data_IF_145949358085
#
_entry.id   IF_145949358085
#
_cell.length_a   1.000
_cell.length_b   1.000
_cell.length_c   1.000
_cell.angle_alpha   90.00
_cell.angle_beta   90.00
_cell.angle_gamma   90.00
#
_symmetry.space_group_name_H-M   'P 1'
#
loop_
_entity.id
_entity.type
_entity.pdbx_description
1 polymer ?
#
# COMPACT_ATOMS: atom_id res chain seq x y z
N UNK A 1 -18.94 -4.75 12.60
CA UNK A 1 -18.39 -5.32 11.75
C UNK A 1 -16.88 -5.55 11.68
N UNK A 2 -16.67 -6.75 12.34
CA UNK A 2 -14.94 -6.77 12.27
C UNK A 2 -14.31 -7.26 11.15
N UNK A 3 -13.65 -6.43 10.00
CA UNK A 3 -13.11 -6.63 8.71
C UNK A 3 -12.02 -7.91 9.77
N UNK A 4 -12.57 -9.80 9.29
CA UNK A 4 -11.39 -10.36 9.68
C UNK A 4 -10.20 -10.27 8.34
N UNK A 5 -9.41 -9.51 8.64
CA UNK A 5 -7.81 -9.13 7.48
C UNK A 5 -6.90 -10.45 7.94
N UNK A 6 -7.50 -11.89 7.18
CA UNK A 6 -6.97 -12.73 7.07
C UNK A 6 -5.73 -12.03 6.10
N UNK A 7 -4.63 -11.81 6.44
CA UNK A 7 -3.89 -11.78 5.25
C UNK A 7 -2.91 -13.20 4.22
N UNK A 8 -2.68 -12.77 3.31
CA UNK A 8 -2.10 -13.18 2.52
C UNK A 8 -1.82 -13.81 0.87
N UNK A 9 -3.04 -12.58 0.07
CA UNK A 9 -3.10 -12.92 -1.33
C UNK A 9 -2.98 -11.45 -1.80
N UNK A 10 -1.69 -11.42 -2.37
CA UNK A 10 -1.19 -9.95 -2.78
C UNK A 10 -1.94 -9.84 -4.11
N UNK A 11 -2.84 -8.39 -3.89
CA UNK A 11 -3.87 -7.70 -4.83
C UNK A 11 -5.47 -8.07 -4.60
N UNK A 12 -5.63 -8.26 -3.16
CA UNK A 12 -6.77 -8.67 -3.00
C UNK A 12 -7.50 -7.30 -2.38
N UNK A 13 -6.86 -6.17 -1.76
CA UNK A 13 -7.34 -4.82 -1.27
C UNK A 13 -7.42 -4.34 -2.18
N UNK A 14 -8.43 -3.65 -2.48
CA UNK A 14 -8.65 -2.66 -3.64
C UNK A 14 -8.42 -1.14 -3.18
N UNK A 15 -8.75 -1.17 -1.86
CA UNK A 15 -8.15 0.51 -0.99
C UNK A 15 -6.70 0.43 -0.93
N UNK A 16 -5.90 -0.64 -0.64
CA UNK A 16 -4.32 -0.46 -0.20
C UNK A 16 -3.95 -0.52 -2.02
N UNK A 17 -4.06 -1.08 -3.45
CA UNK A 17 -4.11 -0.75 -4.45
C UNK A 17 -4.30 0.51 -4.94
N UNK A 18 -4.89 1.04 -4.51
CA UNK A 18 -5.79 2.83 -4.76
C UNK A 18 -5.23 3.33 -4.12
N UNK A 19 -4.09 3.38 -3.00
CA UNK A 19 -3.45 4.29 -1.81
C UNK A 19 -1.86 4.01 -2.98
N UNK A 20 -1.33 2.93 -3.36
CA UNK A 20 -0.33 2.62 -3.94
C UNK A 20 -0.23 2.94 -5.16
N UNK A 21 -1.35 2.92 -5.88
CA UNK A 21 -1.28 3.90 -7.08
C UNK A 21 -1.01 5.66 -7.32
N UNK A 22 -1.79 6.05 -5.95
CA UNK A 22 -1.89 7.14 -5.94
C UNK A 22 -0.56 7.79 -5.43
N UNK A 23 0.36 6.49 -4.77
CA UNK A 23 1.60 7.14 -4.31
C UNK A 23 2.90 7.27 -5.63
N UNK A 24 2.49 5.90 -6.06
CA UNK A 24 3.61 5.60 -7.51
C UNK A 24 3.09 7.20 -8.36
N UNK A 25 1.78 7.74 -8.36
CA UNK A 25 1.56 8.72 -9.40
C UNK A 25 2.20 10.04 -8.39
N UNK A 26 2.66 10.40 -7.65
CA UNK A 26 2.92 11.47 -6.87
C UNK A 26 4.44 11.26 -7.26
N UNK A 27 5.13 10.46 -6.40
CA UNK A 27 6.41 9.76 -6.31
C UNK A 27 6.75 8.75 -7.35
N UNK A 28 6.92 8.86 -8.42
CA UNK A 28 7.32 7.63 -9.48
C UNK A 28 8.78 7.78 -9.78
N UNK A 29 9.44 8.02 -8.81
CA UNK A 29 11.22 7.86 -8.72
C UNK A 29 11.45 7.16 -7.47
N UNK A 30 10.27 7.20 -6.52
CA UNK A 30 10.88 6.37 -5.06
C UNK A 30 10.57 5.12 -5.13
N UNK A 31 10.93 4.02 -4.50
CA UNK A 31 11.13 2.49 -4.28
C UNK A 31 10.45 2.11 -3.85
N UNK A 32 10.12 0.91 -4.16
CA UNK A 32 8.41 0.65 -3.02
C UNK A 32 9.04 0.23 -1.50
N UNK A 33 10.05 0.67 -0.93
CA UNK A 33 10.69 0.53 0.41
C UNK A 33 10.22 1.77 0.68
N UNK A 34 10.50 3.18 0.07
CA UNK A 34 10.23 4.13 0.38
C UNK A 34 9.03 4.80 0.08
N UNK A 35 7.99 3.88 -0.53
CA UNK A 35 6.69 3.61 -0.47
C UNK A 35 6.06 3.53 0.57
N UNK A 36 6.97 2.56 1.11
CA UNK A 36 5.92 1.68 1.99
C UNK A 36 6.39 2.18 3.13
N UNK A 37 7.67 2.74 3.54
CA UNK A 37 7.68 3.85 4.36
C UNK A 37 6.52 4.98 4.54
N UNK A 38 6.59 5.42 3.76
CA UNK A 38 5.70 6.58 3.72
C UNK A 38 3.89 6.13 4.15
N UNK A 39 3.87 5.16 3.76
CA UNK A 39 2.30 4.44 3.91
C UNK A 39 2.31 4.12 5.54
N UNK A 40 3.23 3.73 5.81
CA UNK A 40 3.83 3.53 7.47
C UNK A 40 3.48 4.37 8.25
N UNK A 41 3.91 5.55 7.69
CA UNK A 41 4.50 6.87 8.34
C UNK A 41 2.93 7.46 8.44
N UNK A 42 1.72 7.66 7.43
CA UNK A 42 0.80 7.91 7.22
C UNK A 42 -0.35 6.90 7.95
N UNK A 43 -0.23 5.47 7.96
CA UNK A 43 -0.88 4.86 8.93
C UNK A 43 -0.74 5.32 10.45
N UNK A 44 0.39 5.24 10.55
CA UNK A 44 1.02 5.85 11.97
C UNK A 44 0.50 6.77 12.57
N UNK A 45 0.55 7.38 11.71
CA UNK A 45 -0.49 9.57 12.13
C UNK A 45 -1.83 9.38 12.28
N UNK A 46 -2.77 8.13 11.86
CA UNK A 46 -4.01 7.64 12.36
C UNK A 46 -3.94 7.40 13.67
N UNK A 47 -4.77 8.28 14.78
CA UNK A 47 -4.99 6.77 15.85
C UNK A 47 -6.23 5.66 15.29
N UNK A 48 -5.20 4.75 16.07
CA UNK A 48 -6.64 3.81 16.33
C UNK A 48 -6.40 2.65 14.71
N UNK A 49 -5.68 3.34 13.65
CA UNK A 49 -5.28 2.22 12.50
C UNK A 49 -5.48 1.11 12.82
N UNK A 50 -4.53 0.52 13.96
CA UNK A 50 -4.25 -0.66 14.04
C UNK A 50 -3.17 -1.36 13.25
N UNK A 51 -2.95 -2.62 12.48
CA UNK A 51 -2.42 -3.57 12.05
C UNK A 51 -1.98 -2.69 10.70
N UNK A 52 -0.41 -2.44 9.75
CA UNK A 52 -0.25 -2.09 8.70
C UNK A 52 -1.33 -3.00 7.42
N UNK A 53 -1.67 -2.91 6.80
CA UNK A 53 -1.97 -4.13 5.85
C UNK A 53 -1.69 -4.47 4.93
N UNK A 54 -0.54 -3.61 4.58
CA UNK A 54 0.25 -3.53 2.99
C UNK A 54 1.66 -4.03 2.63
N UNK A 55 2.25 -4.86 2.75
CA UNK A 55 3.25 -5.71 2.83
C UNK A 55 4.44 -4.82 1.67
N UNK A 56 5.77 -4.96 1.53
CA UNK A 56 6.00 -4.30 0.58
C UNK A 56 5.89 -5.19 -0.87
N UNK A 57 5.92 -6.66 -0.58
CA UNK A 57 6.12 -7.34 -1.99
C UNK A 57 4.35 -7.11 -2.51
N UNK A 58 3.57 -6.86 -1.73
CA UNK A 58 2.05 -6.18 -2.73
C UNK A 58 2.22 -5.01 -3.54
N UNK A 59 3.37 -3.59 -2.76
CA UNK A 59 3.59 -2.68 -3.53
C UNK A 59 4.26 -3.29 -4.94
N UNK A 60 5.29 -4.03 -4.70
CA UNK A 60 5.94 -4.35 -5.85
C UNK A 60 4.95 -4.89 -6.66
N UNK A 61 4.27 -5.72 -6.49
CA UNK A 61 3.06 -6.77 -7.17
C UNK A 61 2.16 -5.13 -8.18
N UNK A 62 1.59 -4.46 -7.34
CA UNK A 62 1.05 -3.65 -8.23
C UNK A 62 2.14 -2.58 -9.09
N UNK A 63 3.23 -2.31 -8.45
CA UNK A 63 3.35 -1.55 -9.45
C UNK A 63 4.20 -2.18 -10.62
N UNK A 64 4.40 -3.25 -10.93
CA UNK A 64 4.98 -4.08 -12.08
C UNK A 64 3.67 -3.74 -12.93
N UNK A 65 2.76 -3.68 -12.03
CA UNK A 65 1.47 -3.75 -13.55
C UNK A 65 1.10 -2.19 -13.84
N UNK A 66 1.62 -0.98 -13.05
CA UNK A 66 1.16 0.43 -12.76
C UNK A 66 1.84 0.90 -14.04
N UNK A 67 1.24 1.65 -14.88
CA UNK A 67 1.55 2.49 -16.34
C UNK A 67 1.09 3.66 -15.58
N UNK A 68 2.53 4.78 -15.88
CA UNK A 68 2.18 6.15 -15.34
C UNK A 68 1.49 6.65 -16.40
N UNK A 69 0.22 6.88 -16.35
CA UNK A 69 -0.67 7.52 -17.16
C UNK A 69 -0.74 8.94 -17.41
#
# INVERSE_FOLDING_TARGET
MSIDYTGGVAGRDPIGKTMVESFLAQHPNESDEQIHARMCRAWNSVPGSGEMPIPVDEIAHWRAGWTAR
#
